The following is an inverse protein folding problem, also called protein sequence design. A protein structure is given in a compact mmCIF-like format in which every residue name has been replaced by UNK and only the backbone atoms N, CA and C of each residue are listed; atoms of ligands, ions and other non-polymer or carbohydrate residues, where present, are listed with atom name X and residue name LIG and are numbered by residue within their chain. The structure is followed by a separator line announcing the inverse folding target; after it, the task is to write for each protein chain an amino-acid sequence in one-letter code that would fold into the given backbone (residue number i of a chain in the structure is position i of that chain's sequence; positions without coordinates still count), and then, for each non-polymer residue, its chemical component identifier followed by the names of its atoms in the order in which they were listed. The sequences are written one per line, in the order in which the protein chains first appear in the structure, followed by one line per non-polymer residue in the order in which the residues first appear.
data_IF_718729356358
#
_entry.id   IF_718729356358
#
_cell.length_a   1.000
_cell.length_b   1.000
_cell.length_c   1.000
_cell.angle_alpha   90.00
_cell.angle_beta   90.00
_cell.angle_gamma   90.00
#
_symmetry.space_group_name_H-M   'P 1'
#
loop_
_entity.id
_entity.type
_entity.pdbx_description
1 polymer ?
#
# COMPACT_ATOMS: atom_id res chain seq x y z
N UNK A 1 -64.27 54.85 -54.28
CA UNK A 1 -63.04 55.90 -54.52
C UNK A 1 -61.97 55.18 -53.48
N UNK A 2 -61.01 55.80 -54.27
CA UNK A 2 -59.62 55.58 -53.03
C UNK A 2 -59.86 57.11 -52.05
N UNK A 3 -59.29 56.97 -51.39
CA UNK A 3 -58.11 58.37 -51.27
C UNK A 3 -56.68 57.72 -50.52
N UNK A 4 -55.28 57.78 -51.19
CA UNK A 4 -54.37 59.12 -51.87
C UNK A 4 -53.10 58.80 -50.44
N UNK A 5 -52.33 58.61 -50.50
CA UNK A 5 -50.90 58.77 -50.16
C UNK A 5 -50.58 60.02 -49.48
N UNK A 6 -50.25 60.54 -48.26
CA UNK A 6 -49.34 61.61 -48.11
C UNK A 6 -47.64 61.45 -48.55
N UNK A 7 -46.86 62.59 -49.05
CA UNK A 7 -46.20 62.70 -48.56
C UNK A 7 -44.70 61.85 -48.29
N UNK A 8 -43.43 62.13 -48.86
CA UNK A 8 -42.40 63.28 -49.21
C UNK A 8 -41.46 63.83 -47.89
N UNK A 9 -40.05 62.96 -48.96
CA UNK A 9 -39.02 63.83 -47.76
C UNK A 9 -38.05 62.80 -47.70
N UNK A 10 -36.57 62.85 -48.05
CA UNK A 10 -35.69 63.67 -48.88
C UNK A 10 -34.29 63.22 -48.33
N UNK A 11 -33.12 62.97 -49.22
CA UNK A 11 -31.78 63.47 -49.55
C UNK A 11 -30.45 62.61 -48.24
N UNK A 12 -30.03 61.59 -49.17
CA UNK A 12 -28.76 61.10 -49.04
C UNK A 12 -27.96 60.63 -47.63
N UNK A 13 -26.78 59.89 -48.05
CA UNK A 13 -25.81 59.93 -49.05
C UNK A 13 -25.06 58.30 -48.80
N UNK A 14 -24.42 57.94 -49.68
CA UNK A 14 -23.86 56.50 -49.15
C UNK A 14 -22.75 56.54 -48.07
N UNK A 15 -22.61 55.59 -47.47
CA UNK A 15 -21.72 55.13 -46.38
C UNK A 15 -20.83 54.06 -46.78
N UNK A 16 -19.73 53.82 -46.57
CA UNK A 16 -19.11 52.35 -46.90
C UNK A 16 -19.13 51.58 -45.39
N UNK A 17 -19.07 50.32 -45.67
CA UNK A 17 -19.55 49.76 -44.86
C UNK A 17 -18.11 49.30 -44.17
N UNK A 18 -18.04 50.22 -42.37
CA UNK A 18 -16.64 50.26 -41.33
C UNK A 18 -16.78 48.36 -41.21
N UNK A 19 -15.46 48.04 -42.06
CA UNK A 19 -14.74 46.78 -41.27
C UNK A 19 -14.83 46.55 -39.58
N UNK A 20 -15.50 45.59 -39.11
CA UNK A 20 -15.40 45.46 -37.47
C UNK A 20 -14.28 44.24 -37.38
N UNK A 21 -13.40 44.99 -36.94
CA UNK A 21 -12.41 44.36 -36.35
C UNK A 21 -13.15 43.48 -35.17
N UNK A 22 -13.01 42.11 -35.46
CA UNK A 22 -12.88 40.73 -34.58
C UNK A 22 -12.10 40.91 -33.53
N UNK A 23 -12.20 40.76 -32.19
CA UNK A 23 -10.98 40.76 -30.97
C UNK A 23 -10.01 39.37 -31.32
N UNK A 24 -8.64 39.57 -31.30
CA UNK A 24 -7.90 38.30 -31.46
C UNK A 24 -8.07 37.75 -30.00
N UNK A 25 -8.88 36.27 -30.04
CA UNK A 25 -9.06 35.48 -29.49
C UNK A 25 -7.33 35.02 -28.45
N UNK A 26 -7.47 35.45 -27.13
CA UNK A 26 -6.04 34.84 -26.58
C UNK A 26 -6.22 33.38 -26.23
N UNK A 27 -5.61 32.71 -27.19
CA UNK A 27 -5.27 31.22 -26.87
C UNK A 27 -4.88 30.91 -25.78
N UNK A 28 -5.70 29.97 -24.79
CA UNK A 28 -5.27 29.33 -23.57
C UNK A 28 -4.05 28.50 -25.03
N UNK A 29 -2.50 28.37 -24.31
CA UNK A 29 -2.14 27.25 -24.11
C UNK A 29 -2.38 26.79 -23.16
N UNK A 30 -3.14 25.69 -23.32
CA UNK A 30 -2.80 24.37 -22.39
C UNK A 30 -1.45 23.48 -21.68
N UNK A 31 -1.46 23.99 -20.55
CA UNK A 31 -0.08 23.61 -20.76
C UNK A 31 0.07 22.10 -19.93
N UNK A 32 0.63 21.24 -21.36
CA UNK A 32 0.56 19.84 -21.15
C UNK A 32 1.08 19.36 -19.68
N UNK A 33 0.46 17.91 -19.34
CA UNK A 33 1.10 17.37 -18.08
C UNK A 33 2.20 17.35 -17.86
N UNK A 34 2.88 18.27 -17.24
CA UNK A 34 4.32 17.61 -16.75
C UNK A 34 4.83 16.03 -16.82
N UNK A 35 5.83 15.73 -17.20
CA UNK A 35 5.77 13.98 -17.04
C UNK A 35 6.14 13.75 -15.67
N UNK A 36 5.67 13.22 -15.10
CA UNK A 36 5.66 12.51 -13.78
C UNK A 36 6.77 11.93 -13.64
N UNK A 37 7.86 12.32 -13.31
CA UNK A 37 9.59 11.86 -13.37
C UNK A 37 9.69 10.50 -12.68
N UNK A 38 9.72 9.50 -13.64
CA UNK A 38 9.84 8.15 -12.93
C UNK A 38 10.81 7.90 -11.92
N UNK A 39 10.01 7.92 -10.83
CA UNK A 39 11.05 7.50 -9.41
C UNK A 39 12.08 6.54 -9.89
N UNK A 40 12.85 7.21 -9.18
CA UNK A 40 14.85 6.17 -9.27
C UNK A 40 14.64 4.85 -8.51
N UNK A 41 14.42 4.33 -9.18
CA UNK A 41 14.77 2.39 -8.53
C UNK A 41 15.39 2.43 -7.06
N UNK A 42 15.08 2.04 -5.86
CA UNK A 42 15.69 2.13 -4.59
C UNK A 42 15.89 0.82 -4.46
N UNK A 43 17.21 0.12 -4.29
CA UNK A 43 17.08 -1.18 -3.50
C UNK A 43 16.74 -1.47 -2.11
N UNK A 44 16.54 0.37 -1.26
CA UNK A 44 16.29 0.35 -0.03
C UNK A 44 15.42 1.55 0.05
N UNK A 45 13.90 1.32 0.19
CA UNK A 45 13.37 2.18 0.46
C UNK A 45 12.80 2.71 2.21
N UNK A 46 13.19 3.53 2.61
CA UNK A 46 12.66 4.25 3.45
C UNK A 46 12.07 3.21 4.68
N UNK A 47 11.67 2.74 5.80
CA UNK A 47 10.63 2.28 6.42
C UNK A 47 9.43 3.25 6.67
N UNK A 48 10.42 3.98 7.10
CA UNK A 48 9.25 5.41 7.26
C UNK A 48 8.01 5.91 6.60
N UNK A 49 8.57 5.64 4.94
CA UNK A 49 7.69 5.85 4.09
C UNK A 49 7.06 4.79 4.03
N UNK A 50 7.06 3.79 3.91
CA UNK A 50 6.38 2.48 4.20
C UNK A 50 5.36 2.74 4.98
N UNK A 51 5.50 2.91 6.53
CA UNK A 51 4.29 2.92 7.64
C UNK A 51 3.73 4.21 7.29
N UNK A 52 4.14 5.26 6.73
CA UNK A 52 3.52 6.00 6.01
C UNK A 52 1.98 5.70 5.75
N UNK A 53 2.38 5.07 4.30
CA UNK A 53 1.38 4.41 3.32
C UNK A 53 0.57 3.37 4.36
N UNK A 54 1.13 2.19 4.57
CA UNK A 54 0.42 1.47 5.55
C UNK A 54 -0.75 2.14 6.86
N UNK A 55 -0.12 3.50 7.14
CA UNK A 55 -1.36 3.89 8.04
C UNK A 55 -2.25 4.63 7.67
N UNK A 56 -1.79 5.16 6.19
CA UNK A 56 -3.43 5.70 5.48
C UNK A 56 -3.90 4.85 4.92
N UNK A 57 -3.71 3.58 4.67
CA UNK A 57 -4.64 2.40 3.95
C UNK A 57 -5.31 2.07 5.04
N UNK A 58 -5.02 1.87 6.23
CA UNK A 58 -5.77 1.28 7.71
C UNK A 58 -6.23 2.42 8.56
N UNK A 59 -6.13 3.59 7.93
CA UNK A 59 -6.49 4.95 8.82
C UNK A 59 -6.65 4.86 10.00
N UNK A 60 -8.12 4.41 10.33
CA UNK A 60 -8.16 4.58 12.24
C UNK A 60 -7.93 3.39 13.04
N UNK A 61 -8.15 2.28 11.78
CA UNK A 61 -7.43 0.99 12.53
C UNK A 61 -6.18 0.43 13.06
N UNK A 62 -6.02 1.64 14.43
CA UNK A 62 -5.20 1.09 15.57
C UNK A 62 -4.60 0.10 15.60
N UNK A 63 -5.75 -0.80 15.91
CA UNK A 63 -4.99 -2.67 15.81
C UNK A 63 -4.47 -3.21 15.20
N UNK A 64 -4.63 -2.64 13.41
CA UNK A 64 -3.74 -3.13 12.40
C UNK A 64 -2.52 -2.48 12.60
N UNK A 65 -2.70 -1.50 12.55
CA UNK A 65 -1.30 -0.52 12.76
C UNK A 65 -0.52 -1.00 13.88
N UNK A 66 -0.86 -0.75 15.11
CA UNK A 66 0.00 -1.73 16.22
C UNK A 66 0.39 -3.27 15.63
N UNK A 67 -0.30 -3.91 15.43
CA UNK A 67 0.12 -5.48 14.99
C UNK A 67 1.41 -5.24 14.07
N UNK A 68 1.22 -4.77 12.52
CA UNK A 68 2.17 -4.28 11.98
C UNK A 68 3.64 -4.11 12.52
N UNK A 69 3.23 -2.65 13.44
CA UNK A 69 4.55 -2.36 14.29
C UNK A 69 5.12 -2.95 15.17
N UNK A 70 4.60 -4.06 15.91
CA UNK A 70 5.17 -4.87 16.38
C UNK A 70 5.68 -5.82 16.08
N UNK A 71 5.22 -6.43 14.80
CA UNK A 71 5.49 -7.27 13.95
C UNK A 71 7.03 -6.94 13.22
N UNK A 72 6.78 -5.65 12.80
CA UNK A 72 8.03 -5.18 12.63
C UNK A 72 9.58 -5.23 13.76
N UNK A 73 8.73 -4.74 14.75
CA UNK A 73 9.71 -4.70 15.72
C UNK A 73 10.66 -5.92 16.47
N UNK A 74 9.66 -7.15 16.00
CA UNK A 74 10.06 -8.46 16.37
C UNK A 74 11.41 -8.82 15.15
N UNK A 75 10.77 -8.64 13.83
CA UNK A 75 11.83 -8.45 12.89
C UNK A 75 12.79 -8.35 12.16
N UNK A 76 12.80 -6.92 13.03
CA UNK A 76 14.17 -6.74 12.84
C UNK A 76 14.84 -6.82 13.88
N UNK A 77 14.66 -7.66 15.09
CA UNK A 77 15.05 -8.37 16.07
C UNK A 77 15.95 -9.90 15.43
N UNK A 78 14.92 -10.28 14.73
CA UNK A 78 15.10 -11.63 14.33
C UNK A 78 16.49 -11.12 13.18
N UNK A 79 15.98 -10.21 12.37
CA UNK A 79 17.40 -9.96 11.40
C UNK A 79 18.57 -9.91 12.10
N UNK A 80 19.17 -9.16 13.01
CA UNK A 80 20.25 -9.09 14.10
C UNK A 80 20.93 -10.35 13.68
N UNK A 81 20.34 -11.75 13.59
CA UNK A 81 20.74 -12.97 13.91
C UNK A 81 20.49 -13.91 13.10
N UNK A 82 20.20 -13.54 11.94
CA UNK A 82 19.86 -14.59 11.00
C UNK A 82 19.90 -14.01 9.45
N UNK A 83 20.36 -14.54 8.46
CA UNK A 83 20.82 -14.13 7.01
C UNK A 83 19.52 -13.98 6.29
N UNK A 84 18.80 -12.74 6.09
CA UNK A 84 17.68 -12.28 5.54
C UNK A 84 17.83 -10.85 5.32
N UNK A 85 17.09 -10.93 3.29
CA UNK A 85 17.00 -9.47 3.30
C UNK A 85 16.63 -8.03 3.83
N UNK A 86 17.17 -7.91 4.32
CA UNK A 86 15.94 -6.49 5.07
C UNK A 86 15.29 -5.46 4.27
N UNK A 87 15.83 -5.53 3.04
CA UNK A 87 15.19 -5.13 2.04
C UNK A 87 13.90 -5.60 1.75
N UNK A 88 13.30 -6.95 2.09
CA UNK A 88 12.33 -7.82 1.79
C UNK A 88 11.50 -7.32 3.19
N UNK A 89 12.26 -8.12 3.83
CA UNK A 89 11.55 -8.46 5.34
C UNK A 89 10.85 -6.97 6.15
N UNK A 90 11.23 -6.15 6.05
CA UNK A 90 10.73 -4.75 6.66
C UNK A 90 9.20 -4.46 5.60
N UNK A 91 9.46 -4.15 4.52
CA UNK A 91 8.08 -3.81 3.68
C UNK A 91 6.90 -5.05 4.40
N UNK A 92 7.43 -6.32 4.05
CA UNK A 92 6.56 -7.80 4.03
C UNK A 92 6.10 -7.20 5.85
N UNK A 93 6.71 -7.33 6.87
CA UNK A 93 6.23 -7.43 7.97
C UNK A 93 5.07 -5.76 7.95
N UNK A 94 5.40 -4.80 7.48
CA UNK A 94 4.49 -3.54 7.39
C UNK A 94 3.59 -4.05 6.81
N UNK A 95 3.05 -4.49 5.89
CA UNK A 95 2.27 -4.85 4.62
C UNK A 95 1.70 -6.07 4.81
N UNK A 96 1.95 -6.87 5.18
CA UNK A 96 1.32 -8.49 5.40
C UNK A 96 -0.26 -8.59 5.53
N UNK A 97 -0.50 -8.04 6.49
CA UNK A 97 -1.97 -7.97 6.42
C UNK A 97 -2.82 -6.52 5.53
N UNK A 98 -2.23 -5.97 5.09
CA UNK A 98 -2.76 -4.77 3.92
C UNK A 98 -3.96 -5.08 3.25
N UNK A 99 -3.90 -6.62 2.49
CA UNK A 99 -5.60 -6.77 1.88
C UNK A 99 -6.84 -6.81 3.37
N UNK A 100 -6.84 -6.29 4.03
CA UNK A 100 -7.82 -7.06 5.20
C UNK A 100 -9.21 -6.16 4.96
N UNK A 101 -8.93 -4.94 5.02
CA UNK A 101 -10.20 -4.14 4.32
C UNK A 101 -10.66 -4.21 2.88
N UNK A 102 -9.86 -4.59 2.44
CA UNK A 102 -10.03 -5.24 0.80
C UNK A 102 -11.40 -5.94 0.99
N UNK A 103 -10.29 -7.21 1.84
CA UNK A 103 -11.10 -8.66 1.91
C UNK A 103 -12.35 -8.50 2.68
N UNK A 104 -12.45 -7.56 3.38
CA UNK A 104 -13.92 -7.29 3.77
C UNK A 104 -14.74 -6.55 3.16
N UNK A 105 -14.36 -5.49 2.50
CA UNK A 105 -15.03 -4.58 1.49
C UNK A 105 -15.83 -5.76 0.34
N UNK A 106 -14.82 -6.74 -0.29
CA UNK A 106 -15.22 -7.23 -1.45
C UNK A 106 -16.33 -8.65 -0.76
N UNK A 107 -16.15 -9.48 -0.01
CA UNK A 107 -16.47 -10.91 0.56
C UNK A 107 -17.02 -10.90 1.37
N UNK A 108 -16.75 -9.72 2.23
CA UNK A 108 -17.78 -9.10 3.75
C UNK A 108 -17.11 -10.72 4.42
N UNK A 109 -15.79 -10.54 4.43
CA UNK A 109 -14.93 -11.42 5.53
C UNK A 109 -12.84 -10.79 5.29
N UNK A 110 -12.96 -11.64 6.78
CA UNK A 110 -11.41 -11.10 6.73
C UNK A 110 -10.85 -12.16 6.99
N UNK A 111 -11.30 -13.31 6.31
CA UNK A 111 -10.59 -14.45 6.39
C UNK A 111 -9.28 -14.90 5.87
N UNK A 112 -8.04 -15.45 6.17
CA UNK A 112 -6.93 -15.49 5.40
C UNK A 112 -6.78 -15.23 4.60
N UNK A 113 -7.58 -16.18 3.51
CA UNK A 113 -7.62 -16.72 1.82
C UNK A 113 -7.86 -15.57 1.26
N UNK A 114 -8.74 -14.58 1.63
CA UNK A 114 -9.42 -13.58 1.09
C UNK A 114 -8.44 -12.20 1.01
N UNK A 115 -7.71 -11.73 2.45
CA UNK A 115 -6.42 -11.34 2.83
C UNK A 115 -5.04 -11.03 1.80
N UNK A 116 -5.20 -12.73 1.30
CA UNK A 116 -3.71 -13.27 0.91
C UNK A 116 -3.80 -12.84 -0.64
N UNK A 117 -5.25 -12.90 -0.81
CA UNK A 117 -5.53 -12.73 -2.88
C UNK A 117 -5.69 -10.98 -2.26
N UNK A 118 -6.01 -10.10 -1.90
CA UNK A 118 -6.21 -8.91 -1.74
C UNK A 118 -5.15 -7.81 -1.26
N UNK A 119 -3.93 -8.65 -0.62
CA UNK A 119 -2.67 -8.10 -0.26
C UNK A 119 -1.91 -7.96 -1.51
N UNK A 120 -1.47 -8.44 -1.94
CA UNK A 120 -0.23 -8.38 -2.86
C UNK A 120 -0.35 -6.96 -3.88
N UNK A 121 -1.54 -6.90 -4.16
CA UNK A 121 -1.89 -5.57 -5.44
C UNK A 121 -2.05 -4.65 -4.94
N UNK A 122 -2.24 -4.22 -3.49
CA UNK A 122 -2.27 -2.85 -2.53
C UNK A 122 -0.56 -2.91 -2.20
N UNK A 123 0.29 -4.00 -1.54
CA UNK A 123 1.27 -3.95 -1.62
C UNK A 123 2.36 -3.33 -2.40
N UNK A 124 2.02 -4.28 -3.69
CA UNK A 124 2.65 -3.55 -5.06
C UNK A 124 2.45 -2.38 -5.20
N UNK A 125 1.45 -1.82 -5.34
CA UNK A 125 1.05 -0.31 -5.81
C UNK A 125 1.62 0.64 -4.76
N UNK A 126 1.64 0.37 -3.50
CA UNK A 126 2.45 0.91 -2.47
C UNK A 126 3.54 1.12 -2.51
N UNK A 127 4.37 0.35 -3.06
CA UNK A 127 5.96 -0.07 -3.37
C UNK A 127 6.39 0.22 -3.92
N UNK A 128 5.93 -0.25 -5.73
CA UNK A 128 6.18 0.75 -6.88
C UNK A 128 6.26 1.86 -7.13
N UNK A 129 4.94 2.88 -5.99
CA UNK A 129 4.97 4.41 -5.97
C UNK A 129 6.48 4.66 -5.36
N UNK A 130 6.44 4.36 -3.87
CA UNK A 130 7.74 4.51 -3.52
C UNK A 130 9.09 4.13 -4.21
N UNK A 131 9.01 3.30 -5.72
CA UNK A 131 10.31 3.28 -6.44
C UNK A 131 11.11 2.38 -6.08
N UNK A 132 10.41 0.78 -5.03
CA UNK A 132 11.18 -0.14 -4.91
C UNK A 132 11.20 -0.70 -6.13
N UNK A 133 12.83 -1.65 -6.26
CA UNK A 133 13.11 -2.43 -7.33
C UNK A 133 12.06 -3.41 -7.61
N UNK A 134 11.52 -3.88 -8.72
CA UNK A 134 10.60 -4.77 -9.29
C UNK A 134 10.55 -6.42 -8.49
N UNK A 135 11.98 -6.68 -8.61
CA UNK A 135 12.17 -7.97 -8.13
C UNK A 135 12.31 -8.11 -6.44
N UNK A 136 12.71 -7.29 -5.54
CA UNK A 136 11.95 -6.73 -4.15
C UNK A 136 10.58 -6.67 -4.22
N UNK A 137 9.69 -6.03 -5.39
CA UNK A 137 8.59 -5.90 -5.22
C UNK A 137 7.87 -7.22 -5.51
N UNK A 138 8.28 -7.67 -6.02
CA UNK A 138 7.78 -9.24 -6.03
C UNK A 138 8.16 -10.13 -5.08
N UNK A 139 8.85 -10.14 -4.23
CA UNK A 139 9.04 -11.18 -3.47
C UNK A 139 8.24 -10.66 -2.68
N UNK A 140 8.04 -9.52 -2.18
CA UNK A 140 7.33 -8.74 -0.92
C UNK A 140 6.29 -9.89 -1.21
N UNK A 141 5.53 -9.25 -1.98
CA UNK A 141 4.31 -9.44 -2.71
C UNK A 141 3.94 -11.04 -3.05
N UNK A 142 4.82 -12.26 -3.34
CA UNK A 142 5.11 -13.41 -2.91
C UNK A 142 4.36 -13.58 -1.69
N UNK A 143 5.77 -13.32 -1.03
CA UNK A 143 5.58 -13.41 1.22
C UNK A 143 4.29 -13.01 1.38
N UNK A 144 3.53 -12.13 0.94
CA UNK A 144 1.94 -11.43 1.46
C UNK A 144 0.73 -12.74 1.19
N UNK A 145 0.83 -13.32 -0.48
CA UNK A 145 0.25 -13.88 -1.20
C UNK A 145 0.08 -15.24 -0.15
N UNK A 146 1.41 -15.56 0.58
CA UNK A 146 0.90 -17.12 1.42
C UNK A 146 1.19 -17.09 2.75
N UNK A 147 1.54 -15.79 3.49
CA UNK A 147 2.12 -15.51 4.85
C UNK A 147 1.57 -16.55 5.81
N UNK A 148 0.35 -16.82 5.75
CA UNK A 148 -0.60 -17.86 6.69
C UNK A 148 -0.97 -19.45 6.30
N UNK A 149 0.10 -19.70 5.01
CA UNK A 149 -0.07 -20.87 4.22
C UNK A 149 1.21 -20.75 4.35
N UNK A 150 2.05 -21.35 5.10
CA UNK A 150 3.85 -22.05 4.20
C UNK A 150 3.32 -22.96 3.69
N UNK A 151 4.44 -22.60 2.56
CA UNK A 151 4.89 -23.65 1.74
C UNK A 151 5.78 -24.61 2.07
N UNK A 152 6.41 -25.89 1.82
CA UNK A 152 7.23 -26.50 2.06
C UNK A 152 8.78 -26.22 2.51
N UNK A 153 8.88 -25.68 1.19
CA UNK A 153 10.35 -24.60 1.15
C UNK A 153 9.58 -22.92 0.97
N UNK A 154 10.36 -22.34 1.96
CA UNK A 154 10.04 -20.89 1.90
C UNK A 154 11.41 -20.50 2.33
N UNK A 155 11.62 -19.04 1.55
CA UNK A 155 13.04 -18.04 1.37
C UNK A 155 13.08 -18.32 4.11
N UNK A 156 13.88 -17.81 3.22
CA UNK A 156 14.89 -16.80 4.82
C UNK A 156 14.20 -15.49 5.19
N UNK A 157 13.49 -14.30 4.03
CA UNK A 157 12.93 -14.13 4.02
C UNK A 157 11.00 -13.77 4.88
N UNK A 158 10.37 -14.92 4.18
CA UNK A 158 9.69 -15.74 4.80
C UNK A 158 9.50 -15.57 6.28
N UNK A 159 10.44 -16.96 6.54
CA UNK A 159 10.75 -16.81 7.52
C UNK A 159 10.73 -16.47 8.51
N UNK A 160 11.94 -14.91 8.37
CA UNK A 160 11.73 -14.27 9.63
C UNK A 160 10.18 -13.69 9.41
N UNK A 161 10.13 -13.22 8.65
CA UNK A 161 8.14 -12.67 8.63
C UNK A 161 7.48 -13.67 9.41
N UNK A 162 7.30 -14.68 8.75
CA UNK A 162 6.24 -15.70 9.56
C UNK A 162 6.77 -15.91 11.29
N UNK A 163 7.28 -15.85 11.74
CA UNK A 163 8.15 -16.26 13.36
C UNK A 163 8.01 -14.71 13.93
N UNK A 164 8.26 -13.60 13.07
CA UNK A 164 8.00 -11.99 13.88
C UNK A 164 6.39 -12.23 14.26
N UNK A 165 5.58 -12.27 12.88
CA UNK A 165 3.75 -12.62 12.91
C UNK A 165 3.86 -13.65 14.15
N UNK A 166 4.40 -14.66 13.92
CA UNK A 166 3.84 -15.79 15.03
C UNK A 166 4.09 -15.02 16.78
N UNK A 167 4.90 -14.36 16.56
CA UNK A 167 5.34 -13.91 17.91
C UNK A 167 4.27 -12.82 19.07
N UNK A 168 3.82 -12.12 17.67
CA UNK A 168 2.87 -11.30 18.29
C UNK A 168 1.17 -11.62 18.35
N UNK A 169 1.11 -12.81 17.13
CA UNK A 169 -0.15 -14.05 17.95
C UNK A 169 -0.27 -14.67 18.64
N UNK A 170 1.06 -15.24 19.31
CA UNK A 170 0.62 -16.19 20.60
C UNK A 170 0.75 -14.99 21.65
N UNK A 171 1.41 -13.70 21.55
CA UNK A 171 0.79 -13.05 23.07
C UNK A 171 0.17 -12.13 23.02
N UNK A 172 -0.76 -12.18 21.80
CA UNK A 172 -2.24 -11.31 22.03
C UNK A 172 -3.19 -12.09 21.56
N UNK A 173 -3.60 -13.67 20.92
CA UNK A 173 -4.55 -14.17 20.54
C UNK A 173 -4.70 -15.63 21.66
N UNK A 174 -3.01 -16.10 22.05
CA UNK A 174 -3.31 -17.35 22.93
C UNK A 174 -2.31 -16.94 24.21
N UNK A 175 -2.11 -15.68 24.71
CA UNK A 175 -1.89 -15.31 26.24
C UNK A 175 -2.57 -16.41 27.34
N UNK A 176 -3.75 -16.83 27.12
CA UNK A 176 -4.41 -18.11 28.19
C UNK A 176 -3.78 -19.16 27.99
N UNK A 177 -2.88 -19.80 27.36
CA UNK A 177 -2.15 -21.13 26.94
C UNK A 177 -1.11 -21.07 28.38
N UNK A 178 -1.44 -22.38 28.56
CA UNK A 178 -0.04 -22.78 29.94
C UNK A 178 1.32 -22.95 29.14
N UNK A 179 2.02 -22.60 29.98
CA UNK A 179 3.87 -22.08 29.56
C UNK A 179 4.06 -24.03 28.89
N UNK A 180 3.44 -24.52 29.49
CA UNK A 180 4.03 -26.17 28.44
C UNK A 180 3.17 -26.23 27.15
N UNK A 181 1.96 -26.09 26.66
CA UNK A 181 1.84 -25.88 25.51
C UNK A 181 2.39 -24.29 24.77
N UNK A 182 2.08 -23.34 25.33
CA UNK A 182 3.21 -22.66 24.52
C UNK A 182 4.87 -22.74 23.92
N UNK A 183 5.32 -23.61 24.97
CA UNK A 183 6.79 -24.29 24.57
C UNK A 183 6.36 -24.92 23.54
N UNK A 184 5.66 -26.10 23.57
CA UNK A 184 5.46 -26.81 22.12
C UNK A 184 5.06 -26.12 21.09
N UNK A 185 4.62 -25.30 20.94
CA UNK A 185 4.35 -24.16 19.94
C UNK A 185 5.35 -23.92 19.39
N UNK A 186 6.13 -22.92 20.16
CA UNK A 186 7.71 -22.55 19.87
C UNK A 186 8.46 -23.54 19.37
N UNK A 187 8.53 -24.62 19.92
CA UNK A 187 9.59 -25.66 19.15
C UNK A 187 8.87 -25.85 18.18
N UNK A 188 7.39 -26.32 17.82
CA UNK A 188 7.18 -26.92 17.08
C UNK A 188 6.93 -26.04 15.48
N UNK A 189 6.62 -24.37 15.49
CA UNK A 189 6.06 -24.00 14.56
C UNK A 189 7.21 -22.46 13.88
N UNK A 190 7.80 -21.75 15.04
CA UNK A 190 8.98 -21.42 14.17
C UNK A 190 10.00 -21.83 13.77
N UNK A 191 10.45 -21.25 12.46
CA UNK A 191 11.60 -21.47 11.15
C UNK A 191 12.96 -21.29 11.65
N UNK A 192 12.91 -20.00 12.12
CA UNK A 192 14.64 -19.47 12.42
C UNK A 192 14.82 -19.83 13.93
N UNK A 193 15.98 -19.86 13.94
CA UNK A 193 16.67 -20.15 15.79
C UNK A 193 16.56 -18.82 16.44
N UNK A 194 16.51 -17.89 15.59
CA UNK A 194 16.72 -16.54 16.29
C UNK A 194 14.83 -16.61 16.65
N UNK A 195 14.10 -16.25 15.93
CA UNK A 195 12.30 -16.87 16.20
C UNK A 195 12.12 -17.43 17.45
N UNK A 196 12.59 -18.65 17.69
CA UNK A 196 12.49 -19.63 18.41
C UNK A 196 13.07 -18.72 19.72
N UNK A 197 13.97 -18.46 20.07
CA UNK A 197 15.14 -18.12 21.36
C UNK A 197 13.83 -16.70 21.54
N UNK A 198 13.54 -15.57 20.87
CA UNK A 198 13.35 -14.36 21.06
C UNK A 198 11.67 -14.78 21.52
N UNK A 199 11.02 -15.51 20.58
CA UNK A 199 9.61 -16.67 21.42
C UNK A 199 9.89 -16.70 22.62
N UNK A 200 10.23 -17.32 23.07
CA UNK A 200 10.61 -18.18 24.77
C UNK A 200 10.88 -16.97 25.54
N UNK A 201 11.68 -16.15 25.02
CA UNK A 201 12.13 -14.82 25.64
C UNK A 201 11.08 -13.50 26.07
N UNK A 202 10.35 -13.81 25.20
CA UNK A 202 8.75 -12.88 25.58
C UNK A 202 7.59 -13.47 25.94
N UNK A 203 7.77 -14.88 25.66
CA UNK A 203 6.43 -15.26 25.90
C UNK A 203 6.38 -16.37 27.21
N UNK A 204 8.14 -17.20 27.86
CA UNK A 204 8.06 -18.08 28.86
C UNK A 204 8.09 -17.68 30.45
N UNK A 205 7.77 -16.14 30.09
CA UNK A 205 8.37 -15.71 31.59
C UNK A 205 8.05 -17.01 32.75
#
# INVERSE_FOLDING_TARGET
MLPVRKSGDRNGPHSLPQRRREPVGLRQVSAAPHPRRRPLMMENVPKEAITAEMQRVFGADTRRINHALDVLSFAERILLKETADRGVVVPAALLHDIGIHEAERKYNSTAAVYQQIEGPPIAKGILTELGMQPHLVSEVCDIIAHHHAPRADESSNFKVLYDADLIVNLRDDFSHLSQSRLKEKIDRMFFTEAGRRLAAEILLK
#
